data_IF_824751915822
#
_entry.id   IF_824751915822
#
_cell.length_a   1.000
_cell.length_b   1.000
_cell.length_c   1.000
_cell.angle_alpha   90.00
_cell.angle_beta   90.00
_cell.angle_gamma   90.00
#
_symmetry.space_group_name_H-M   'P 1'
#
loop_
_entity.id
_entity.type
_entity.pdbx_description
1 polymer ?
#
# COMPACT_ATOMS: atom_id res chain seq x y z
N UNK A 1 -42.77 -16.81 -27.20
CA UNK A 1 -41.22 -16.70 -27.78
C UNK A 1 -40.86 -16.65 -26.20
N UNK A 2 -40.18 -17.46 -25.81
CA UNK A 2 -39.27 -17.54 -24.54
C UNK A 2 -38.28 -15.96 -24.06
N UNK A 3 -38.88 -15.23 -23.08
CA UNK A 3 -38.03 -14.41 -23.15
C UNK A 3 -36.36 -14.81 -22.49
N UNK A 4 -35.62 -13.98 -23.36
CA UNK A 4 -34.35 -14.47 -23.06
C UNK A 4 -33.68 -13.46 -22.00
N UNK A 5 -33.42 -14.12 -21.05
CA UNK A 5 -33.21 -13.10 -19.83
C UNK A 5 -31.63 -12.73 -19.70
N UNK A 6 -31.15 -11.66 -20.73
CA UNK A 6 -29.72 -11.53 -21.07
C UNK A 6 -28.90 -10.33 -19.64
N UNK A 7 -28.70 -11.75 -18.83
CA UNK A 7 -28.19 -10.88 -17.70
C UNK A 7 -26.58 -10.51 -18.00
N UNK A 8 -26.84 -8.79 -17.69
CA UNK A 8 -25.67 -7.65 -17.98
C UNK A 8 -25.31 -7.49 -16.81
N UNK A 9 -23.84 -6.80 -16.64
CA UNK A 9 -23.48 -7.17 -15.65
C UNK A 9 -23.12 -4.71 -15.59
N UNK A 10 -23.87 -4.46 -14.47
CA UNK A 10 -24.20 -2.97 -14.65
C UNK A 10 -22.91 -2.09 -14.97
N UNK A 11 -21.58 -2.83 -14.37
CA UNK A 11 -20.43 -1.70 -14.48
C UNK A 11 -18.89 -2.71 -14.93
N UNK A 12 -19.15 -4.00 -15.82
CA UNK A 12 -18.14 -4.89 -16.14
C UNK A 12 -18.89 -5.29 -17.60
N UNK A 13 -19.61 -5.03 -18.29
CA UNK A 13 -19.91 -5.41 -19.47
C UNK A 13 -19.20 -6.43 -20.26
N UNK A 14 -18.08 -5.97 -20.68
CA UNK A 14 -17.37 -6.95 -21.20
C UNK A 14 -16.23 -7.87 -20.60
N UNK A 15 -16.51 -7.98 -18.72
CA UNK A 15 -15.49 -9.03 -18.15
C UNK A 15 -14.34 -8.56 -18.58
N UNK A 16 -14.13 -6.97 -18.07
CA UNK A 16 -12.59 -7.25 -18.19
C UNK A 16 -11.58 -6.95 -17.12
N UNK A 17 -11.09 -7.95 -16.86
CA UNK A 17 -10.19 -8.45 -15.80
C UNK A 17 -9.71 -7.24 -14.96
N UNK A 18 -9.15 -6.22 -15.59
CA UNK A 18 -8.16 -5.24 -15.26
C UNK A 18 -9.00 -4.72 -14.29
N UNK A 19 -10.45 -4.20 -14.71
CA UNK A 19 -11.20 -3.11 -13.59
C UNK A 19 -11.50 -3.82 -12.06
N UNK A 20 -11.37 -5.28 -12.18
CA UNK A 20 -11.61 -5.86 -11.04
C UNK A 20 -9.93 -6.23 -10.52
N UNK A 21 -9.59 -6.40 -10.94
CA UNK A 21 -8.38 -7.10 -10.46
C UNK A 21 -7.28 -6.31 -9.96
N UNK A 22 -6.88 -5.14 -10.69
CA UNK A 22 -5.95 -3.87 -10.65
C UNK A 22 -6.26 -3.18 -9.09
N UNK A 23 -7.14 -3.20 -8.78
CA UNK A 23 -7.49 -2.10 -7.64
C UNK A 23 -7.42 -3.26 -6.35
N UNK A 24 -7.54 -4.09 -6.57
CA UNK A 24 -7.45 -5.42 -5.64
C UNK A 24 -6.43 -5.57 -5.05
N UNK A 25 -5.15 -5.95 -6.27
CA UNK A 25 -4.23 -6.10 -6.07
C UNK A 25 -3.36 -4.68 -5.52
N UNK A 26 -3.48 -3.47 -6.40
CA UNK A 26 -3.04 -2.22 -5.36
C UNK A 26 -3.12 -2.32 -3.99
N UNK A 27 -4.56 -2.71 -3.45
CA UNK A 27 -5.08 -2.77 -1.82
C UNK A 27 -4.18 -3.50 -1.34
N UNK A 28 -4.05 -4.73 -1.54
CA UNK A 28 -3.22 -5.87 -1.10
C UNK A 28 -1.56 -5.57 -0.55
N UNK A 29 -1.19 -4.43 -2.03
CA UNK A 29 0.38 -4.51 -2.06
C UNK A 29 0.71 -3.35 -0.98
N UNK A 30 -0.50 -2.64 -0.58
CA UNK A 30 0.09 -1.56 -0.54
C UNK A 30 -0.14 -1.83 1.45
N UNK A 31 -0.90 -3.26 1.86
CA UNK A 31 -1.11 -3.40 2.80
C UNK A 31 0.34 -4.14 3.40
N UNK A 32 0.75 -4.83 2.37
CA UNK A 32 1.72 -5.97 2.56
C UNK A 32 3.01 -5.11 2.70
N UNK A 33 3.55 -4.13 1.85
CA UNK A 33 4.81 -3.10 1.64
C UNK A 33 4.78 -2.63 3.23
N UNK A 34 4.12 -2.44 3.72
CA UNK A 34 4.54 -1.55 5.20
C UNK A 34 4.63 -2.73 6.43
N UNK A 35 3.56 -3.98 6.26
CA UNK A 35 3.66 -4.92 7.08
C UNK A 35 5.08 -5.43 6.68
N UNK A 36 5.55 -5.71 5.76
CA UNK A 36 6.85 -6.40 5.81
C UNK A 36 8.05 -5.79 6.03
N UNK A 37 8.02 -4.07 5.54
CA UNK A 37 9.23 -3.16 6.08
C UNK A 37 9.10 -3.55 7.96
N UNK A 38 7.58 -3.26 8.13
CA UNK A 38 7.42 -3.49 9.74
C UNK A 38 8.37 -4.44 10.43
N UNK A 39 8.24 -5.73 9.77
CA UNK A 39 8.42 -6.83 10.18
C UNK A 39 10.27 -7.23 10.34
N UNK A 40 10.55 -7.15 9.20
CA UNK A 40 12.41 -6.70 9.08
C UNK A 40 12.33 -5.91 9.89
N UNK A 41 12.06 -4.38 10.25
CA UNK A 41 12.48 -3.65 10.75
C UNK A 41 12.65 -3.72 12.32
N UNK A 42 11.78 -4.32 12.74
CA UNK A 42 11.90 -5.58 14.01
C UNK A 42 12.46 -6.51 13.95
N UNK A 43 13.04 -7.42 13.30
CA UNK A 43 13.89 -8.48 13.37
C UNK A 43 15.36 -7.76 13.31
N UNK A 44 15.61 -6.88 11.95
CA UNK A 44 17.06 -5.85 12.43
C UNK A 44 17.53 -5.41 13.45
N UNK A 45 16.04 -4.54 14.10
CA UNK A 45 16.29 -4.17 15.57
C UNK A 45 16.82 -5.22 16.53
N UNK A 46 15.84 -6.37 16.76
CA UNK A 46 16.46 -7.59 17.49
C UNK A 46 18.05 -7.84 17.44
N UNK A 47 18.36 -7.75 15.77
CA UNK A 47 19.74 -8.49 15.50
C UNK A 47 20.77 -7.63 15.67
N UNK A 48 20.60 -6.95 15.70
CA UNK A 48 21.31 -5.35 15.94
C UNK A 48 22.01 -4.58 17.75
N UNK A 49 20.83 -5.54 17.79
CA UNK A 49 20.58 -5.13 19.60
C UNK A 49 20.54 -4.17 20.42
N UNK A 50 19.81 -3.13 19.22
CA UNK A 50 19.86 -1.35 19.46
C UNK A 50 18.83 -1.03 20.42
N UNK A 51 18.01 -1.74 21.17
CA UNK A 51 17.08 -1.38 22.29
C UNK A 51 17.95 -1.66 23.63
N UNK A 52 19.64 -2.45 23.80
CA UNK A 52 20.06 -2.45 24.80
C UNK A 52 21.66 -0.94 24.68
N UNK A 53 21.48 -0.39 23.53
CA UNK A 53 21.86 0.95 23.19
C UNK A 53 21.44 2.10 23.56
N UNK A 54 20.02 1.96 23.75
CA UNK A 54 19.28 2.96 24.31
C UNK A 54 19.19 3.44 25.97
N UNK A 55 20.00 2.99 26.66
CA UNK A 55 20.06 2.96 28.02
C UNK A 55 21.26 4.41 28.42
N UNK A 56 21.90 4.41 27.53
CA UNK A 56 23.18 5.42 27.82
C UNK A 56 22.75 6.87 26.88
N UNK A 57 21.76 6.68 26.20
CA UNK A 57 21.75 8.54 25.63
C UNK A 57 20.45 9.21 26.18
N UNK A 58 20.98 10.45 26.47
CA UNK A 58 19.84 11.12 27.16
C UNK A 58 18.83 11.99 25.96
N UNK A 59 18.19 11.16 25.33
CA UNK A 59 17.05 11.57 24.38
C UNK A 59 15.82 10.99 24.60
N UNK A 60 15.15 11.89 24.19
CA UNK A 60 13.50 11.25 24.61
C UNK A 60 12.87 10.47 23.90
N UNK A 61 12.30 9.32 24.36
CA UNK A 61 11.74 8.09 23.66
C UNK A 61 11.40 8.51 22.06
N UNK A 62 9.98 9.29 22.28
CA UNK A 62 9.33 9.68 21.23
C UNK A 62 9.91 10.64 20.23
N UNK A 63 11.60 11.12 19.98
CA UNK A 63 11.96 11.87 18.97
C UNK A 63 12.95 11.05 18.35
N UNK A 64 13.56 9.52 18.99
CA UNK A 64 14.01 8.21 18.58
C UNK A 64 13.03 7.79 17.61
N UNK A 65 11.90 7.59 18.20
CA UNK A 65 10.88 6.60 17.74
C UNK A 65 10.50 7.24 16.27
N UNK A 66 10.34 8.77 16.44
CA UNK A 66 10.01 9.37 15.28
C UNK A 66 11.10 9.48 14.12
N UNK A 67 12.25 9.81 14.45
CA UNK A 67 13.53 9.83 13.72
C UNK A 67 13.25 8.32 12.96
N UNK A 68 13.10 6.96 13.69
CA UNK A 68 13.33 5.72 13.04
C UNK A 68 12.10 5.52 12.28
N UNK A 69 10.85 5.91 12.55
CA UNK A 69 9.30 5.34 11.60
C UNK A 69 9.42 6.27 10.33
N UNK A 70 10.28 7.70 10.24
CA UNK A 70 9.82 8.57 9.55
C UNK A 70 10.71 8.04 8.19
N UNK A 71 11.54 7.34 7.98
CA UNK A 71 12.39 6.97 6.72
C UNK A 71 10.96 5.40 6.11
N UNK A 72 10.21 4.93 7.16
CA UNK A 72 9.61 3.44 6.69
C UNK A 72 8.09 4.39 6.15
N UNK A 73 7.66 5.47 6.51
CA UNK A 73 6.62 6.35 6.29
C UNK A 73 7.13 7.11 4.78
N UNK A 74 8.13 7.49 4.91
CA UNK A 74 8.98 8.08 3.25
C UNK A 74 8.80 7.02 2.24
N UNK A 75 9.28 5.94 2.56
CA UNK A 75 9.28 4.10 1.60
C UNK A 75 7.56 4.00 1.08
N UNK A 76 7.06 3.69 2.31
CA UNK A 76 5.71 3.30 1.98
C UNK A 76 4.60 4.67 1.10
N UNK A 77 5.32 5.83 1.10
CA UNK A 77 4.47 6.71 0.82
C UNK A 77 4.90 6.82 -0.74
N UNK A 78 5.93 6.29 -1.17
CA UNK A 78 6.70 6.39 -2.47
C UNK A 78 6.33 4.87 -3.12
N UNK A 79 5.67 3.74 -2.53
CA UNK A 79 5.52 2.82 -3.03
C UNK A 79 4.04 2.84 -3.35
N UNK A 80 3.34 3.72 -2.73
CA UNK A 80 1.46 4.45 -2.86
C UNK A 80 1.62 5.05 -4.40
N UNK A 81 2.64 6.19 -4.51
CA UNK A 81 2.85 6.92 -5.89
C UNK A 81 3.00 5.87 -6.80
N UNK A 82 3.92 4.83 -6.48
CA UNK A 82 4.21 3.95 -7.77
C UNK A 82 3.35 3.12 -8.21
N UNK A 83 2.51 2.59 -7.32
CA UNK A 83 1.57 1.55 -7.78
C UNK A 83 -0.04 2.69 -8.14
N UNK A 84 -0.22 3.41 -7.83
CA UNK A 84 -0.41 3.94 -8.63
C UNK A 84 -0.74 4.96 -9.66
N UNK A 85 0.95 4.96 -10.20
CA UNK A 85 1.02 5.04 -11.44
C UNK A 85 0.69 4.25 -12.22
N UNK A 86 1.32 3.03 -11.81
CA UNK A 86 1.56 2.32 -12.85
C UNK A 86 -0.33 1.47 -12.68
N UNK A 87 -0.92 2.10 -11.70
CA UNK A 87 -2.51 1.78 -12.35
C UNK A 87 -2.94 2.41 -13.47
N UNK A 88 -2.64 3.80 -13.47
CA UNK A 88 -2.85 4.38 -14.64
C UNK A 88 -2.29 4.30 -15.66
N UNK A 89 -0.52 4.50 -15.63
CA UNK A 89 -0.45 4.52 -17.10
C UNK A 89 0.39 3.10 -17.81
N UNK A 90 -0.30 2.42 -17.11
CA UNK A 90 0.65 0.48 -17.39
C UNK A 90 -1.12 0.23 -17.77
N UNK A 91 -1.74 0.16 -16.41
CA UNK A 91 -3.53 -1.22 -16.61
C UNK A 91 -4.84 0.27 -17.18
N UNK A 92 -4.52 1.29 -17.28
CA UNK A 92 -5.17 2.53 -17.92
C UNK A 92 -6.49 2.26 -17.16
N UNK A 93 -6.38 1.77 -16.03
CA UNK A 93 -7.89 1.69 -14.77
C UNK A 93 -8.01 3.41 -14.42
N UNK A 94 -9.47 3.97 -14.92
CA UNK A 94 -9.79 5.34 -14.63
C UNK A 94 -9.76 5.21 -12.64
N UNK A 95 -8.99 5.58 -12.52
CA UNK A 95 -9.04 6.23 -10.58
C UNK A 95 -9.87 7.26 -10.95
N UNK A 96 -11.51 6.69 -10.82
CA UNK A 96 -12.88 7.83 -10.83
C UNK A 96 -12.74 7.93 -8.86
N UNK A 97 -11.89 9.10 -8.62
CA UNK A 97 -11.99 9.40 -7.60
C UNK A 97 -11.67 11.21 -8.00
N UNK A 98 -12.53 12.03 -6.92
CA UNK A 98 -11.83 13.47 -7.12
C UNK A 98 -10.94 13.71 -6.01
N UNK A 99 -9.60 14.52 -6.89
CA UNK A 99 -8.46 15.02 -5.93
C UNK A 99 -8.96 15.46 -4.57
N UNK A 100 -10.52 16.45 -4.58
CA UNK A 100 -10.94 17.37 -3.64
C UNK A 100 -12.63 17.05 -3.47
N UNK A 101 -12.91 15.93 -3.73
CA UNK A 101 -14.28 15.92 -3.43
C UNK A 101 -14.68 14.08 -2.83
#
# INVERSE_FOLDING_TARGET
MPVEVQSRFHFNQAFESRFAIVPGVVMLMLALIPAMMTALGIVREKETGSIANFQSTPTRRLEFLLGKQTPYVLIAFVSYLLLMLMALLVFQVPVKGSVWV
#
